data_IF_133690626494
#
_entry.id   IF_133690626494
#
_cell.length_a   1.000
_cell.length_b   1.000
_cell.length_c   1.000
_cell.angle_alpha   90.00
_cell.angle_beta   90.00
_cell.angle_gamma   90.00
#
_symmetry.space_group_name_H-M   'P 1'
#
loop_
_entity.id
_entity.type
_entity.pdbx_description
1 polymer ?
#
# COMPACT_ATOMS: atom_id res chain seq x y z
N UNK A 1 5.24 -1.52 8.50
CA UNK A 1 5.33 -2.35 7.33
C UNK A 1 6.04 -2.06 6.16
N UNK A 2 6.90 -2.17 6.20
CA UNK A 2 8.85 -2.12 4.72
C UNK A 2 8.09 -3.59 3.85
N UNK A 3 8.19 -3.25 2.53
CA UNK A 3 8.09 -4.19 1.72
C UNK A 3 9.55 -3.83 0.69
N UNK A 4 10.04 -4.67 0.39
CA UNK A 4 11.28 -4.59 -0.53
C UNK A 4 10.71 -5.77 -1.33
N UNK A 5 10.86 -4.55 -2.81
CA UNK A 5 11.15 -4.93 -4.26
C UNK A 5 11.83 -5.82 -4.75
N UNK A 6 12.10 -6.72 -6.07
CA UNK A 6 13.10 -7.37 -6.49
C UNK A 6 14.37 -6.81 -6.88
N UNK A 7 14.49 -5.23 -6.47
CA UNK A 7 15.20 -4.70 -7.21
C UNK A 7 15.87 -3.93 -5.72
N UNK A 8 15.72 -4.39 -4.48
CA UNK A 8 15.90 -4.05 -3.17
C UNK A 8 15.71 -2.69 -3.13
N UNK A 9 14.74 -2.13 -3.64
CA UNK A 9 13.71 -0.58 -3.00
C UNK A 9 12.80 -1.00 -2.10
N UNK A 10 12.99 0.06 -0.97
CA UNK A 10 12.09 -0.11 0.04
C UNK A 10 10.93 0.65 -0.36
N UNK A 11 9.51 0.19 -0.01
CA UNK A 11 8.19 0.90 -0.04
C UNK A 11 7.63 0.73 1.36
N UNK A 12 6.50 1.15 1.87
CA UNK A 12 5.19 1.27 2.91
C UNK A 12 4.04 1.25 2.21
N UNK A 13 3.69 1.15 1.18
CA UNK A 13 2.42 1.26 0.27
C UNK A 13 2.21 0.36 -0.32
N UNK A 14 1.96 -1.03 0.20
CA UNK A 14 1.39 -2.15 -0.43
C UNK A 14 0.15 -2.03 -0.85
N UNK A 15 -0.42 -2.94 -1.98
CA UNK A 15 -1.75 -3.10 -2.23
C UNK A 15 -1.98 -2.56 -4.13
N UNK A 16 -2.54 -3.64 -4.36
CA UNK A 16 -3.13 -3.34 -5.85
C UNK A 16 -4.36 -3.24 -6.14
N UNK A 17 -4.73 -3.22 -7.71
CA UNK A 17 -6.04 -2.45 -8.77
C UNK A 17 -6.92 -3.07 -7.88
N UNK A 18 -8.60 -2.43 -7.38
CA UNK A 18 -9.77 -2.82 -7.53
C UNK A 18 -10.00 -3.52 -8.15
N UNK A 19 -11.01 -4.64 -8.02
CA UNK A 19 -11.74 -5.53 -9.13
C UNK A 19 -12.76 -5.14 -8.96
N UNK A 20 -13.64 -5.26 -10.52
CA UNK A 20 -15.13 -5.09 -10.98
C UNK A 20 -15.67 -5.01 -9.97
N UNK A 21 -16.35 -4.92 -8.93
CA UNK A 21 -17.78 -4.79 -8.28
C UNK A 21 -16.86 -5.13 -6.77
N UNK A 22 -15.83 -4.46 -6.63
CA UNK A 22 -15.16 -4.62 -5.56
C UNK A 22 -15.01 -3.40 -4.58
N UNK A 23 -15.79 -3.62 -3.44
CA UNK A 23 -15.27 -2.05 -2.47
C UNK A 23 -13.53 -1.98 -2.51
N UNK A 24 -13.58 -0.80 -1.94
CA UNK A 24 -12.14 -0.18 -2.13
C UNK A 24 -11.19 -0.48 -1.08
N UNK A 25 -12.41 -0.81 0.30
CA UNK A 25 -11.75 -1.80 1.54
C UNK A 25 -11.86 -3.02 1.47
N UNK A 26 -12.74 -4.16 0.63
CA UNK A 26 -12.70 -5.69 -0.06
C UNK A 26 -11.04 -5.44 -0.72
N UNK A 27 -10.78 -4.72 -1.51
CA UNK A 27 -9.52 -4.38 -2.26
C UNK A 27 -8.53 -4.26 -1.39
N UNK A 28 -8.51 -3.50 -0.46
CA UNK A 28 -7.47 -3.58 0.80
C UNK A 28 -7.16 -4.90 1.00
N UNK A 29 -8.52 -5.36 2.01
CA UNK A 29 -8.00 -6.45 2.43
C UNK A 29 -7.56 -7.93 1.56
N UNK A 30 -8.31 -8.06 0.14
CA UNK A 30 -7.82 -8.81 -0.26
C UNK A 30 -6.30 -8.47 -0.86
N UNK A 31 -5.82 -7.53 -1.17
CA UNK A 31 -4.41 -7.40 -1.46
C UNK A 31 -3.35 -7.24 -0.40
N UNK A 32 -3.86 -6.85 0.83
CA UNK A 32 -2.73 -7.04 1.83
C UNK A 32 -2.84 -8.60 2.33
N UNK A 33 -4.06 -9.82 2.17
CA UNK A 33 -3.85 -11.01 1.70
C UNK A 33 -2.49 -11.96 0.96
N UNK A 34 -3.27 -11.23 -0.63
CA UNK A 34 -2.03 -12.10 -1.61
C UNK A 34 -0.88 -11.46 -0.95
N UNK A 35 -0.37 -10.02 -0.75
CA UNK A 35 0.76 -9.49 -1.65
C UNK A 35 1.82 -10.09 -0.26
N UNK A 36 1.30 -9.59 0.91
CA UNK A 36 2.09 -9.56 2.22
C UNK A 36 1.59 -10.82 3.72
N UNK A 37 0.45 -11.81 3.23
CA UNK A 37 0.38 -12.32 3.81
C UNK A 37 -0.73 -12.19 5.40
N UNK A 38 -1.24 -10.88 5.38
CA UNK A 38 -1.35 -10.14 6.00
C UNK A 38 -3.23 -10.09 6.32
N UNK A 39 -3.94 -10.70 7.41
CA UNK A 39 -5.28 -10.25 7.35
C UNK A 39 -4.88 -8.68 8.13
N UNK A 40 -6.15 -8.05 8.01
CA UNK A 40 -6.81 -6.54 8.81
C UNK A 40 -7.94 -6.53 9.67
N UNK A 41 -7.38 -5.92 10.84
CA UNK A 41 -8.69 -5.53 11.83
C UNK A 41 -9.26 -4.19 11.38
N UNK A 42 -9.45 -3.22 12.11
CA UNK A 42 -9.38 -1.88 11.65
C UNK A 42 -8.88 -0.93 10.47
N UNK A 43 -9.44 -0.44 9.94
CA UNK A 43 -8.85 0.25 8.78
C UNK A 43 -9.31 2.00 9.02
N UNK A 44 -8.18 2.78 8.14
CA UNK A 44 -8.85 4.37 8.35
C UNK A 44 -8.41 4.79 6.97
N UNK A 45 -9.30 5.52 6.20
CA UNK A 45 -8.47 6.48 5.10
C UNK A 45 -7.33 6.95 5.65
N UNK A 46 -6.22 7.22 5.27
CA UNK A 46 -4.97 8.16 6.02
C UNK A 46 -5.47 9.46 4.49
N UNK A 47 -5.46 9.30 3.44
CA UNK A 47 -5.72 10.26 2.19
C UNK A 47 -5.60 9.73 1.13
N UNK A 48 -5.12 10.49 -0.32
CA UNK A 48 -4.68 9.72 -1.91
C UNK A 48 -3.67 10.28 -1.99
N UNK A 49 -2.86 9.63 -3.25
CA UNK A 49 -1.85 10.10 -4.21
C UNK A 49 -2.85 9.76 -5.71
N UNK A 50 -2.40 11.50 -6.13
CA UNK A 50 -3.10 11.28 -7.45
C UNK A 50 -2.15 11.46 -8.33
N UNK A 51 -2.25 10.55 -9.53
CA UNK A 51 -1.53 10.20 -10.27
C UNK A 51 -2.24 10.81 -11.51
N UNK A 52 -1.20 11.45 -12.31
CA UNK A 52 -1.52 11.81 -13.70
C UNK A 52 -0.18 11.96 -14.77
N UNK A 53 -0.95 10.97 -15.88
CA UNK A 53 -0.18 10.15 -17.34
C UNK A 53 0.18 11.41 -18.01
N UNK A 54 1.52 11.64 -18.03
CA UNK A 54 1.91 12.76 -19.14
C UNK A 54 2.23 12.26 -20.35
N UNK A 55 2.15 10.74 -21.00
CA UNK A 55 2.00 10.66 -22.17
C UNK A 55 0.62 10.27 -22.62
N UNK A 56 0.45 10.27 -24.42
CA UNK A 56 -0.93 9.86 -24.85
C UNK A 56 -1.26 8.35 -24.38
N UNK A 57 -2.44 8.39 -24.21
CA UNK A 57 -3.33 6.89 -23.43
C UNK A 57 -2.60 5.66 -24.80
N UNK A 58 -2.36 4.98 -24.52
CA UNK A 58 -1.90 3.95 -24.97
C UNK A 58 -3.49 3.21 -25.78
N UNK A 59 -3.44 2.76 -26.76
CA UNK A 59 -4.30 1.77 -27.68
C UNK A 59 -4.66 0.39 -26.58
N UNK A 60 -6.37 0.50 -26.58
CA UNK A 60 -6.49 -0.74 -25.70
C UNK A 60 -6.48 -0.23 -24.47
N UNK A 61 -6.23 1.09 -23.74
CA UNK A 61 -5.70 1.10 -21.95
C UNK A 61 -7.24 0.86 -21.46
N UNK A 62 -7.50 0.17 -20.84
CA UNK A 62 -8.55 -0.35 -20.46
C UNK A 62 -8.67 0.82 -18.84
N UNK A 63 -8.13 1.23 -18.29
CA UNK A 63 -7.96 1.86 -17.26
C UNK A 63 -8.32 3.61 -17.61
N UNK A 64 -8.92 4.04 -16.40
CA UNK A 64 -8.84 5.66 -16.23
C UNK A 64 -7.94 6.11 -16.74
N UNK A 65 -8.24 7.53 -17.18
CA UNK A 65 -7.15 8.03 -18.06
C UNK A 65 -7.19 9.54 -18.33
N UNK A 66 -6.71 10.65 -18.10
CA UNK A 66 -5.14 10.63 -17.58
C UNK A 66 -5.02 10.44 -16.63
N UNK A 67 -5.95 10.50 -15.37
CA UNK A 67 -6.00 10.81 -13.76
C UNK A 67 -6.36 9.24 -13.49
N UNK A 68 -5.95 8.38 -12.31
CA UNK A 68 -5.91 7.85 -11.51
C UNK A 68 -5.59 8.05 -9.87
N UNK A 69 -6.19 7.22 -8.85
CA UNK A 69 -6.13 7.87 -7.57
C UNK A 69 -5.76 6.06 -6.84
N UNK A 70 -4.92 5.89 -5.84
CA UNK A 70 -4.79 5.29 -4.68
C UNK A 70 -4.68 6.15 -3.63
N UNK A 71 -6.21 5.34 -3.08
CA UNK A 71 -6.45 5.80 -1.41
C UNK A 71 -5.57 5.22 -1.25
N UNK A 72 -5.21 5.56 0.25
CA UNK A 72 -3.82 5.49 1.45
C UNK A 72 -4.39 5.20 2.68
N UNK A 73 -4.89 3.88 3.23
CA UNK A 73 -5.06 3.59 4.25
C UNK A 73 -4.13 3.33 5.48
N UNK A 74 -4.32 3.62 6.25
CA UNK A 74 -3.80 2.95 8.15
C UNK A 74 -4.84 1.41 8.01
N UNK A 75 -3.85 0.59 8.59
CA UNK A 75 -4.52 -0.52 9.20
C UNK A 75 -3.87 -1.12 9.74
N UNK A 76 -4.67 -2.09 10.73
CA UNK A 76 -4.00 -3.09 12.15
C UNK A 76 -4.04 -4.58 11.62
N UNK A 77 -2.57 -4.60 11.94
CA UNK A 77 -2.52 -6.07 10.79
C UNK A 77 -3.18 -6.90 12.27
N UNK A 78 -3.90 -7.90 12.25
CA UNK A 78 -4.19 -9.35 13.19
C UNK A 78 -3.70 -10.83 13.52
N UNK A 79 -4.14 -11.51 11.91
CA UNK A 79 -3.49 -12.58 11.38
C UNK A 79 -2.47 -12.65 10.60
N UNK A 80 -1.91 -13.60 10.57
CA UNK A 80 -0.73 -14.08 9.40
C UNK A 80 -1.34 -15.43 8.98
N UNK A 81 -1.58 -15.24 7.37
CA UNK A 81 -1.06 -16.66 6.44
C UNK A 81 -0.23 -16.48 5.61
N UNK A 82 0.83 -16.94 5.79
CA UNK A 82 1.65 -17.46 4.58
C UNK A 82 1.43 -18.38 3.25
N UNK A 83 0.04 -18.83 3.72
CA UNK A 83 -0.03 -19.34 2.49
C UNK A 83 -1.12 -19.44 1.45
N UNK A 84 -1.81 -18.07 1.85
CA UNK A 84 -2.29 -16.97 1.05
C UNK A 84 -2.06 -15.93 0.11
N UNK A 85 -0.61 -16.10 0.33
CA UNK A 85 0.71 -15.01 -0.24
C UNK A 85 0.71 -15.79 -1.80
N UNK A 86 0.36 -14.91 -2.67
CA UNK A 86 0.66 -14.86 -4.21
C UNK A 86 1.46 -14.43 -4.75
N UNK A 87 2.29 -14.53 -5.51
CA UNK A 87 3.55 -14.61 -6.22
C UNK A 87 3.20 -13.03 -7.02
N UNK A 88 3.86 -12.03 -5.60
CA UNK A 88 3.71 -10.82 -7.05
C UNK A 88 5.09 -9.93 -7.27
N UNK A 89 5.32 -9.61 -8.58
CA UNK A 89 6.38 -8.88 -9.40
C UNK A 89 7.04 -7.53 -8.46
N UNK A 90 6.24 -7.70 -7.67
CA UNK A 90 6.86 -5.88 -7.08
C UNK A 90 6.68 -6.06 -5.32
N UNK A 91 6.78 -7.15 -5.01
CA UNK A 91 7.03 -7.85 -3.71
C UNK A 91 8.15 -8.98 -3.31
N UNK A 92 9.17 -8.55 -3.19
CA UNK A 92 10.32 -9.66 -2.97
C UNK A 92 10.24 -10.25 -1.43
N UNK A 93 9.55 -9.61 -0.50
CA UNK A 93 9.72 -8.99 1.38
C UNK A 93 9.04 -8.27 1.82
N UNK A 94 8.33 -8.73 2.80
CA UNK A 94 7.65 -7.86 3.47
C UNK A 94 8.15 -8.32 5.26
N UNK A 95 8.21 -6.51 5.92
CA UNK A 95 7.98 -7.19 7.13
C UNK A 95 7.88 -6.11 8.43
N UNK A 96 7.32 -6.09 9.39
CA UNK A 96 7.75 -5.34 10.51
C UNK A 96 8.42 -4.39 10.95
N UNK A 97 8.77 -3.68 11.58
CA UNK A 97 10.19 -2.58 11.25
C UNK A 97 9.42 -1.58 12.41
N UNK A 98 10.29 -0.58 12.95
CA UNK A 98 10.18 0.07 13.92
C UNK A 98 9.95 1.54 12.99
N UNK A 99 8.98 2.42 13.42
CA UNK A 99 9.20 3.84 12.30
C UNK A 99 10.45 4.69 12.18
N UNK A 100 11.28 4.65 13.57
CA UNK A 100 12.40 5.21 13.42
C UNK A 100 13.70 4.27 12.45
N UNK A 101 13.47 2.99 12.47
CA UNK A 101 14.36 1.79 11.45
C UNK A 101 13.56 2.33 10.30
N UNK A 102 12.30 2.47 9.37
CA UNK A 102 11.46 2.56 8.76
C UNK A 102 12.34 3.95 8.04
N UNK A 103 12.32 5.20 8.95
CA UNK A 103 12.75 6.72 8.14
C UNK A 103 14.30 6.52 7.70
N UNK A 104 15.09 5.08 8.26
CA UNK A 104 16.66 5.82 8.17
C UNK A 104 16.56 4.62 6.85
N UNK A 105 15.63 4.18 5.95
CA UNK A 105 15.48 3.17 4.88
C UNK A 105 15.81 4.38 3.78
N UNK A 106 15.66 4.20 2.15
CA UNK A 106 15.71 5.38 1.21
C UNK A 106 14.08 5.33 0.62
N UNK A 107 13.47 5.51 1.60
CA UNK A 107 12.14 5.73 0.66
C UNK A 107 11.96 6.99 0.23
N UNK A 108 10.74 7.15 -0.43
CA UNK A 108 11.01 8.95 -1.30
C UNK A 108 9.80 9.53 -0.32
N UNK A 109 10.06 10.81 -0.19
CA UNK A 109 9.63 11.95 0.30
C UNK A 109 7.91 12.01 0.39
N UNK A 110 7.70 11.33 -0.51
CA UNK A 110 6.07 11.19 -0.56
C UNK A 110 5.61 9.97 0.70
N UNK A 111 6.33 8.78 0.52
CA UNK A 111 6.12 7.89 1.48
C UNK A 111 6.61 7.89 3.14
N UNK A 112 7.23 9.01 3.20
CA UNK A 112 8.10 9.70 4.42
C UNK A 112 7.10 10.14 4.99
N UNK A 113 6.34 10.98 3.90
CA UNK A 113 5.12 12.09 4.62
C UNK A 113 4.26 11.48 4.83
N UNK A 114 3.86 10.16 4.41
CA UNK A 114 2.28 8.97 4.53
C UNK A 114 2.94 8.76 6.02
N UNK A 115 4.14 8.34 6.45
CA UNK A 115 4.72 7.42 7.53
C UNK A 115 3.85 8.66 8.50
N UNK A 116 4.60 9.98 8.68
CA UNK A 116 4.59 10.98 9.26
C UNK A 116 3.17 11.08 9.71
N UNK A 117 2.35 11.39 8.85
CA UNK A 117 0.42 11.51 8.65
C UNK A 117 -0.07 9.91 9.49
N UNK A 118 0.55 8.72 9.10
CA UNK A 118 0.09 7.49 9.96
C UNK A 118 0.10 7.90 11.52
N UNK A 119 1.55 7.88 11.65
CA UNK A 119 1.95 8.65 13.17
C UNK A 119 1.18 9.71 13.78
N UNK A 120 1.04 11.09 13.30
CA UNK A 120 0.17 12.01 13.78
C UNK A 120 -1.62 11.43 14.59
N UNK A 121 -2.36 10.61 13.18
CA UNK A 121 -3.58 10.03 13.27
C UNK A 121 -3.76 8.88 14.37
N UNK A 122 -2.36 8.32 15.26
CA UNK A 122 -2.34 7.15 15.99
C UNK A 122 -2.79 8.69 17.49
N UNK A 123 -1.70 9.53 17.63
CA UNK A 123 -1.42 9.96 18.64
C UNK A 123 -2.70 10.81 19.29
N UNK A 124 -3.67 10.95 18.38
CA UNK A 124 -5.14 12.10 18.48
C UNK A 124 -6.32 10.46 19.39
N UNK A 125 -6.09 9.47 18.95
CA UNK A 125 -7.08 8.39 19.51
C UNK A 125 -6.98 8.00 20.77
N UNK A 126 -5.79 8.18 21.66
CA UNK A 126 -5.62 7.87 23.31
C UNK A 126 -6.71 9.36 23.74
#
# INVERSE_FOLDING_TARGET
>A
MVITDYKEEPYVVPGGRREPGESLETALRRELLEEIGWHVGQTAVLGFIHFYHLTPKPDGYPYPYPDFVQVVYTAVATSYDSAAIVPDPHVASARFCSLEEAFTLNLSVGQKALLKAAMSNRSGKD
#
